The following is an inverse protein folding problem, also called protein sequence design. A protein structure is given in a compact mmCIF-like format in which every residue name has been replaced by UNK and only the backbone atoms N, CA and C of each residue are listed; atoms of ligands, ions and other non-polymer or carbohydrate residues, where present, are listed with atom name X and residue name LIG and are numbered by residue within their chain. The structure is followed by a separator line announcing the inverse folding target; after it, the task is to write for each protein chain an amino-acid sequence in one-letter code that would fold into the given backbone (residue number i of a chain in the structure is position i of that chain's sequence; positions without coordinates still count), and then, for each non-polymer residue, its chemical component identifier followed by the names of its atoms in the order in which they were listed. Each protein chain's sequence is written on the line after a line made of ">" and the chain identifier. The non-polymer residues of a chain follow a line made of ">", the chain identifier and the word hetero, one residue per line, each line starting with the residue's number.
data_IF_255515968162
#
_entry.id   IF_255515968162
#
_cell.length_a   1.000
_cell.length_b   1.000
_cell.length_c   1.000
_cell.angle_alpha   90.00
_cell.angle_beta   90.00
_cell.angle_gamma   90.00
#
_symmetry.space_group_name_H-M   'P 1'
#
loop_
_entity.id
_entity.type
_entity.pdbx_description
1 polymer ?
#
# COMPACT_ATOMS: atom_id res chain seq x y z
N UNK A 1 27.81 13.77 -28.30
CA UNK A 1 26.84 12.78 -28.48
C UNK A 1 27.06 11.75 -28.02
N UNK A 2 28.22 11.56 -27.15
CA UNK A 2 27.69 9.93 -25.82
C UNK A 2 27.15 10.70 -24.83
N UNK A 3 26.94 12.10 -24.67
CA UNK A 3 26.39 12.46 -22.91
C UNK A 3 24.90 11.82 -22.72
N UNK A 4 23.98 12.38 -23.78
CA UNK A 4 22.68 12.36 -23.72
C UNK A 4 22.61 10.29 -24.19
N UNK A 5 22.65 9.85 -24.73
CA UNK A 5 22.77 8.09 -24.51
C UNK A 5 22.95 7.98 -23.21
N UNK A 6 23.77 8.27 -22.33
CA UNK A 6 24.05 7.85 -21.17
C UNK A 6 22.83 8.01 -19.78
N UNK A 7 22.28 9.36 -20.47
CA UNK A 7 21.20 10.03 -19.61
C UNK A 7 20.22 9.41 -19.65
N UNK A 8 19.71 8.94 -21.00
CA UNK A 8 18.74 8.07 -21.49
C UNK A 8 18.79 6.87 -20.78
N UNK A 9 19.68 6.57 -21.17
CA UNK A 9 19.47 5.19 -20.69
C UNK A 9 19.38 5.01 -18.65
N UNK A 10 20.32 5.93 -18.12
CA UNK A 10 19.84 6.60 -16.46
C UNK A 10 18.40 6.37 -16.19
N UNK A 11 17.77 7.27 -17.11
CA UNK A 11 16.21 7.55 -16.55
C UNK A 11 15.59 6.11 -16.91
N UNK A 12 15.79 5.40 -17.97
CA UNK A 12 14.94 4.06 -18.30
C UNK A 12 15.12 3.09 -16.70
N UNK A 13 16.51 3.20 -16.42
CA UNK A 13 16.80 1.99 -15.48
C UNK A 13 17.05 2.12 -13.97
N UNK A 14 16.33 3.31 -14.00
CA UNK A 14 16.48 4.34 -12.33
C UNK A 14 14.85 4.68 -12.34
N UNK A 15 14.05 3.59 -13.43
CA UNK A 15 12.64 4.18 -12.45
C UNK A 15 11.77 3.81 -11.01
N UNK A 16 11.54 4.40 -10.20
CA UNK A 16 11.13 3.99 -8.90
C UNK A 16 9.85 3.56 -8.97
N UNK A 17 9.89 2.48 -8.03
CA UNK A 17 8.92 1.24 -8.06
C UNK A 17 7.74 2.13 -8.39
N UNK A 18 6.41 1.78 -9.20
CA UNK A 18 4.61 2.28 -9.06
C UNK A 18 4.52 1.17 -8.40
N UNK A 19 2.99 1.94 -6.57
CA UNK A 19 1.98 1.64 -6.27
C UNK A 19 0.69 1.89 -7.08
N UNK A 20 0.27 1.07 -7.47
CA UNK A 20 -1.20 1.62 -7.82
C UNK A 20 -2.05 1.45 -6.51
N UNK A 21 -2.85 2.51 -6.23
CA UNK A 21 -3.73 2.03 -5.41
C UNK A 21 -5.02 2.49 -6.22
N UNK A 22 -6.01 1.48 -6.10
CA UNK A 22 -7.25 1.69 -6.55
C UNK A 22 -8.22 2.79 -5.74
N UNK A 23 -9.04 3.67 -6.20
CA UNK A 23 -10.32 4.38 -5.20
C UNK A 23 -11.26 3.58 -4.55
N UNK A 24 -10.82 3.31 -3.19
CA UNK A 24 -11.73 2.58 -2.42
C UNK A 24 -13.02 3.32 -2.31
N UNK A 25 -14.16 2.29 -2.34
CA UNK A 25 -15.53 3.48 -1.61
C UNK A 25 -15.98 1.74 -0.29
N UNK A 26 -15.60 2.76 1.25
CA UNK A 26 -15.87 2.54 1.87
C UNK A 26 -17.05 2.84 2.14
N UNK A 27 -18.13 2.25 2.86
CA UNK A 27 -19.53 2.11 3.19
C UNK A 27 -19.64 2.40 4.49
N UNK A 28 -18.96 1.64 5.43
CA UNK A 28 -18.94 1.44 7.32
C UNK A 28 -18.31 2.63 7.39
N UNK A 29 -18.17 2.81 8.91
CA UNK A 29 -17.47 3.51 9.81
C UNK A 29 -17.71 2.79 11.15
N UNK A 30 -16.49 2.65 12.02
CA UNK A 30 -16.66 2.60 13.10
C UNK A 30 -16.27 4.04 13.69
N UNK A 31 -17.25 3.86 15.09
CA UNK A 31 -16.65 5.15 15.83
C UNK A 31 -15.22 5.37 16.28
N UNK A 32 -14.81 6.54 16.89
CA UNK A 32 -13.46 6.61 17.19
C UNK A 32 -12.92 5.79 17.58
N UNK A 33 -13.38 5.84 18.79
CA UNK A 33 -12.85 4.71 19.91
C UNK A 33 -12.80 3.03 19.66
N UNK A 34 -13.74 2.32 18.86
CA UNK A 34 -13.19 1.56 17.92
C UNK A 34 -12.23 1.40 17.05
N UNK A 35 -12.55 2.60 16.35
CA UNK A 35 -11.01 2.44 15.02
C UNK A 35 -10.01 2.47 15.48
N UNK A 36 -9.82 3.04 16.57
CA UNK A 36 -8.21 3.28 17.12
C UNK A 36 -7.92 2.18 18.03
N UNK A 37 -8.76 1.44 18.49
CA UNK A 37 -8.60 0.05 18.88
C UNK A 37 -8.47 -0.84 17.84
N UNK A 38 -8.68 -0.88 16.55
CA UNK A 38 -8.75 -2.17 15.57
C UNK A 38 -7.84 -2.13 14.60
N UNK A 39 -7.43 -0.53 14.68
CA UNK A 39 -6.02 -0.11 14.08
C UNK A 39 -6.31 0.36 12.68
N UNK A 40 -7.76 0.85 12.27
CA UNK A 40 -8.65 0.78 11.20
C UNK A 40 -10.22 1.58 11.11
N UNK A 41 -10.47 2.60 10.62
CA UNK A 41 -11.66 2.87 10.90
C UNK A 41 -12.40 2.26 9.70
N UNK A 42 -12.10 1.64 9.14
CA UNK A 42 -12.97 0.94 7.87
C UNK A 42 -13.00 -0.94 8.65
N UNK A 43 -14.62 -1.05 8.59
CA UNK A 43 -14.40 -2.17 9.57
C UNK A 43 -14.30 -3.32 8.08
N UNK A 44 -14.18 -3.01 6.72
CA UNK A 44 -13.47 -3.97 5.66
C UNK A 44 -11.97 -4.35 5.81
N UNK A 45 -11.41 -3.61 6.24
CA UNK A 45 -9.97 -3.41 6.55
C UNK A 45 -9.45 -4.26 6.96
N UNK A 46 -10.16 -4.34 8.52
CA UNK A 46 -10.02 -5.01 9.40
C UNK A 46 -9.43 -6.71 9.24
N UNK A 47 -8.09 -6.94 9.42
CA UNK A 47 -7.23 -8.45 9.43
C UNK A 47 -6.88 -8.70 10.50
N UNK A 48 -6.99 -9.28 11.79
CA UNK A 48 -5.99 -9.43 12.92
C UNK A 48 -4.99 -10.83 12.16
N UNK A 49 -4.20 -10.39 12.63
CA UNK A 49 -2.93 -11.70 12.05
C UNK A 49 -3.29 -13.08 13.03
N UNK A 50 -3.85 -13.87 12.54
CA UNK A 50 -4.29 -15.60 12.94
C UNK A 50 -3.09 -16.03 13.19
N UNK A 51 -2.31 -16.70 14.56
CA UNK A 51 -1.50 -17.44 14.99
C UNK A 51 -1.54 -18.54 13.93
N UNK A 52 -2.40 -19.36 13.81
CA UNK A 52 -2.03 -20.39 12.64
C UNK A 52 -1.61 -19.81 11.34
N UNK A 53 -1.73 -18.56 11.03
CA UNK A 53 -1.19 -18.14 9.45
C UNK A 53 0.67 -18.21 9.98
N UNK A 54 1.31 -18.35 11.10
CA UNK A 54 2.79 -18.32 11.45
C UNK A 54 3.64 -19.76 11.30
N UNK A 55 2.56 -20.59 11.06
CA UNK A 55 3.42 -21.99 11.33
C UNK A 55 3.26 -22.59 9.62
N UNK A 56 3.45 -21.62 8.74
CA UNK A 56 4.19 -22.36 7.13
C UNK A 56 5.59 -21.85 7.01
#
# INVERSE_FOLDING_TARGET
>A
MGGYFMNEMNRMMLRLAQAYVPFQVYVNRWDPMKSLMMGTIFPELYRPYYESMRRG
#
